data_IF_182286733610
#
_entry.id   IF_182286733610
#
_cell.length_a   1.000
_cell.length_b   1.000
_cell.length_c   1.000
_cell.angle_alpha   90.00
_cell.angle_beta   90.00
_cell.angle_gamma   90.00
#
_symmetry.space_group_name_H-M   'P 1'
#
loop_
_entity.id
_entity.type
_entity.pdbx_description
1 polymer ?
#
# COMPACT_ATOMS: atom_id res chain seq x y z
N UNK A 1 18.16 18.68 -0.04
CA UNK A 1 17.12 18.96 -0.44
C UNK A 1 16.65 18.14 -0.57
N UNK A 2 16.58 16.73 -0.90
CA UNK A 2 15.12 15.80 -1.56
C UNK A 2 14.85 14.95 -0.80
N UNK A 3 15.27 14.82 0.50
CA UNK A 3 15.51 13.58 1.52
C UNK A 3 13.84 14.48 2.70
N UNK A 4 14.22 15.73 2.43
CA UNK A 4 12.63 16.51 3.20
C UNK A 4 11.30 15.88 2.71
N UNK A 5 11.14 15.41 1.38
CA UNK A 5 9.61 15.71 0.62
C UNK A 5 8.71 14.50 0.98
N UNK A 6 10.04 13.50 1.09
CA UNK A 6 8.94 11.95 1.98
C UNK A 6 9.18 11.88 2.98
N UNK A 7 7.76 11.38 3.75
CA UNK A 7 7.61 10.81 5.07
C UNK A 7 8.64 9.93 5.70
N UNK A 8 9.17 9.63 6.73
CA UNK A 8 9.89 8.88 6.82
C UNK A 8 9.24 7.24 7.09
N UNK A 9 8.36 7.30 7.28
CA UNK A 9 7.78 5.56 7.12
C UNK A 9 7.65 5.33 5.33
N UNK A 10 7.77 6.53 4.42
CA UNK A 10 7.79 6.31 2.89
C UNK A 10 9.09 6.35 2.70
N UNK A 11 10.28 5.83 3.46
CA UNK A 11 11.41 6.00 2.83
C UNK A 11 12.08 4.50 3.26
N UNK A 12 11.31 4.25 4.38
CA UNK A 12 11.67 3.06 4.95
C UNK A 12 10.85 1.54 3.61
N UNK A 13 9.84 2.13 3.81
CA UNK A 13 8.42 1.48 2.77
C UNK A 13 9.17 1.46 1.24
N UNK A 14 9.68 2.48 0.51
CA UNK A 14 10.44 2.86 -0.52
C UNK A 14 11.89 1.72 -0.75
N UNK A 15 12.29 1.73 0.71
CA UNK A 15 14.13 0.84 0.30
C UNK A 15 13.47 -0.17 0.25
N UNK A 16 12.14 -0.98 1.23
CA UNK A 16 11.96 -2.37 0.83
C UNK A 16 11.56 -2.53 -0.57
N UNK A 17 11.01 -1.96 -1.13
CA UNK A 17 10.45 -2.55 -2.66
C UNK A 17 12.24 -1.81 -3.41
N UNK A 18 12.71 -1.08 -3.37
CA UNK A 18 13.80 -1.40 -4.07
C UNK A 18 14.65 -2.79 -3.60
N UNK A 19 14.93 -3.12 -2.53
CA UNK A 19 15.46 -4.04 -2.43
C UNK A 19 15.02 -5.51 -2.58
N UNK A 20 13.99 -5.04 -2.73
CA UNK A 20 12.98 -6.48 -3.62
C UNK A 20 13.18 -6.68 -4.75
N UNK A 21 13.38 -5.35 -5.57
CA UNK A 21 13.80 -5.26 -6.98
C UNK A 21 15.05 -6.07 -7.49
N UNK A 22 16.11 -5.46 -6.39
CA UNK A 22 17.35 -6.06 -6.60
C UNK A 22 17.48 -7.44 -6.34
N UNK A 23 16.83 -8.54 -5.32
CA UNK A 23 17.06 -9.42 -5.02
C UNK A 23 16.20 -10.12 -5.89
N UNK A 24 15.32 -9.51 -7.04
CA UNK A 24 14.52 -9.99 -7.97
C UNK A 24 15.36 -10.00 -9.48
N UNK A 25 16.00 -9.16 -9.59
CA UNK A 25 17.17 -8.55 -10.53
C UNK A 25 18.19 -9.91 -10.42
N UNK A 26 19.22 -9.53 -8.81
CA UNK A 26 19.56 -10.95 -8.76
C UNK A 26 19.57 -12.17 -8.73
N UNK A 27 18.75 -12.37 -8.34
CA UNK A 27 18.05 -13.93 -8.94
C UNK A 27 17.61 -14.77 -10.36
N UNK A 28 17.10 -13.26 -11.07
CA UNK A 28 16.80 -14.10 -12.51
C UNK A 28 18.10 -13.42 -13.47
N UNK A 29 19.23 -12.96 -12.59
CA UNK A 29 20.32 -12.87 -13.74
C UNK A 29 20.03 -11.38 -14.24
N UNK A 30 19.18 -10.29 -14.04
CA UNK A 30 18.14 -9.53 -14.82
C UNK A 30 19.33 -8.19 -14.11
N UNK A 31 19.59 -7.30 -15.62
CA UNK A 31 20.57 -5.92 -15.70
C UNK A 31 19.58 -5.35 -14.54
N UNK A 32 19.97 -4.23 -13.38
CA UNK A 32 19.46 -3.18 -12.41
C UNK A 32 19.17 -2.58 -13.25
N UNK A 33 19.37 -1.91 -14.40
CA UNK A 33 18.95 -1.09 -15.10
C UNK A 33 17.52 -1.16 -15.67
N UNK A 34 16.18 -0.55 -14.94
CA UNK A 34 14.93 -0.76 -15.24
C UNK A 34 14.79 -0.75 -16.94
N UNK A 35 13.94 -1.53 -17.72
CA UNK A 35 12.78 -1.63 -18.75
C UNK A 35 11.43 -1.98 -18.35
N UNK A 36 11.33 -1.60 -19.55
CA UNK A 36 9.90 -2.10 -19.78
C UNK A 36 9.76 -3.52 -19.47
N UNK A 37 10.29 -4.50 -19.49
CA UNK A 37 10.56 -5.56 -20.14
C UNK A 37 10.64 -6.42 -18.50
N UNK A 38 11.87 -5.55 -18.04
CA UNK A 38 12.17 -5.97 -16.68
C UNK A 38 11.42 -5.56 -15.65
N UNK A 39 10.41 -4.38 -15.43
CA UNK A 39 9.32 -4.28 -14.73
C UNK A 39 8.04 -4.97 -15.09
N UNK A 40 7.90 -5.35 -16.58
CA UNK A 40 6.45 -5.87 -16.78
C UNK A 40 6.66 -7.74 -15.71
N UNK A 41 7.84 -8.22 -15.80
CA UNK A 41 8.30 -9.50 -15.39
C UNK A 41 8.60 -9.25 -13.73
N UNK A 42 8.72 -8.59 -13.26
CA UNK A 42 8.95 -7.86 -12.13
C UNK A 42 7.06 -7.88 -11.22
N UNK A 43 6.66 -7.12 -12.24
CA UNK A 43 4.82 -7.18 -12.28
C UNK A 43 4.56 -8.58 -11.76
N UNK A 44 4.47 -9.51 -13.00
CA UNK A 44 4.18 -10.79 -12.88
C UNK A 44 4.32 -11.16 -11.90
N UNK A 45 5.84 -11.77 -11.35
CA UNK A 45 6.54 -11.96 -10.54
C UNK A 45 6.34 -11.92 -9.31
N UNK A 46 6.17 -10.56 -8.77
CA UNK A 46 5.70 -10.08 -7.18
C UNK A 46 3.86 -10.58 -7.14
N UNK A 47 2.94 -10.29 -8.56
CA UNK A 47 1.67 -10.40 -8.33
C UNK A 47 1.27 -11.81 -7.44
N UNK A 48 2.54 -13.08 -7.68
CA UNK A 48 1.91 -14.47 -7.04
C UNK A 48 2.90 -13.80 -5.52
N UNK A 49 3.24 -13.31 -4.69
CA UNK A 49 3.77 -12.85 -4.28
C UNK A 49 2.54 -11.84 -2.71
N UNK A 50 2.56 -10.95 -3.64
CA UNK A 50 1.55 -10.15 -2.60
C UNK A 50 0.49 -9.41 -3.70
N UNK A 51 -0.36 -8.51 -3.04
CA UNK A 51 -1.47 -7.97 -3.91
C UNK A 51 -1.74 -6.89 -4.90
N UNK A 52 -1.89 -7.20 -6.38
CA UNK A 52 -1.11 -6.22 -7.45
C UNK A 52 -1.36 -5.12 -6.95
N UNK A 53 -2.65 -4.42 -6.11
CA UNK A 53 -2.29 -3.00 -5.55
C UNK A 53 -1.09 -2.50 -4.98
N UNK A 54 -0.26 -3.42 -4.18
CA UNK A 54 0.76 -3.19 -3.41
C UNK A 54 2.24 -3.41 -4.26
N UNK A 55 2.02 -4.50 -5.20
CA UNK A 55 2.49 -4.16 -6.77
C UNK A 55 2.91 -2.69 -7.10
N UNK A 56 1.77 -2.35 -7.64
CA UNK A 56 1.44 -0.80 -7.83
C UNK A 56 2.43 0.24 -7.19
N UNK A 57 2.55 0.09 -5.80
CA UNK A 57 3.44 0.85 -4.74
C UNK A 57 4.46 0.68 -4.83
N UNK A 58 4.56 -0.09 -4.85
CA UNK A 58 6.31 -1.23 -5.03
C UNK A 58 6.83 -0.46 -6.06
N UNK A 59 5.95 -0.91 -7.29
CA UNK A 59 6.49 0.15 -9.00
C UNK A 59 6.85 1.81 -8.57
N UNK A 60 5.82 2.45 -7.60
CA UNK A 60 5.80 3.73 -7.91
C UNK A 60 7.79 4.38 -6.93
N UNK A 61 7.58 3.40 -5.53
CA UNK A 61 9.10 3.21 -5.01
C UNK A 61 10.16 3.04 -5.53
N UNK A 62 10.43 2.15 -6.63
CA UNK A 62 11.51 1.63 -7.22
C UNK A 62 11.71 2.40 -8.51
N UNK A 63 10.58 3.57 -8.86
CA UNK A 63 10.80 4.39 -9.78
C UNK A 63 11.16 5.66 -8.97
N UNK A 64 10.85 5.44 -7.96
CA UNK A 64 11.29 7.23 -7.41
C UNK A 64 12.52 7.08 -7.12
N UNK A 65 13.09 5.82 -6.26
CA UNK A 65 14.55 5.76 -5.83
C UNK A 65 15.63 5.54 -7.08
N UNK A 66 15.44 4.45 -8.20
CA UNK A 66 15.79 4.92 -9.08
C UNK A 66 15.72 5.83 -10.15
N UNK A 67 15.48 6.91 -9.87
CA UNK A 67 15.18 8.11 -10.49
C UNK A 67 16.44 8.86 -10.90
N UNK A 68 16.98 9.08 -9.85
CA UNK A 68 18.45 10.11 -9.78
C UNK A 68 19.50 9.26 -10.77
N UNK A 69 19.63 7.87 -10.96
CA UNK A 69 20.72 6.91 -11.71
C UNK A 69 20.05 6.88 -13.12
N UNK A 70 18.57 6.57 -13.26
CA UNK A 70 18.04 6.10 -14.23
C UNK A 70 16.68 7.22 -14.23
N UNK A 71 16.97 8.27 -15.26
CA UNK A 71 16.00 9.12 -15.74
C UNK A 71 14.77 8.51 -15.99
N UNK A 72 14.84 7.85 -17.38
CA UNK A 72 13.96 7.33 -17.94
C UNK A 72 13.18 6.16 -17.51
N UNK A 73 12.82 5.77 -16.13
CA UNK A 73 12.40 5.12 -15.28
C UNK A 73 11.02 5.31 -15.33
N UNK A 74 10.79 6.49 -15.11
CA UNK A 74 8.86 6.87 -15.07
C UNK A 74 8.25 6.30 -16.60
N UNK A 75 9.44 6.83 -17.41
CA UNK A 75 8.43 6.67 -18.76
C UNK A 75 8.80 4.98 -18.94
N UNK A 76 9.50 3.99 -18.59
CA UNK A 76 9.49 2.63 -18.45
C UNK A 76 8.49 2.29 -17.56
N UNK A 77 8.04 2.86 -16.60
CA UNK A 77 6.89 2.44 -15.68
C UNK A 77 5.50 2.96 -16.19
N UNK A 78 5.79 3.77 -17.45
CA UNK A 78 4.02 4.22 -17.84
C UNK A 78 4.14 3.92 -19.27
N UNK A 79 5.10 2.73 -19.98
CA UNK A 79 5.30 1.97 -21.00
C UNK A 79 3.51 0.81 -20.92
N UNK A 80 3.15 1.04 -22.51
CA UNK A 80 1.87 -0.38 -22.40
C UNK A 80 2.22 -1.46 -21.94
N UNK A 81 3.37 -2.14 -21.88
CA UNK A 81 4.01 -3.26 -21.63
C UNK A 81 3.53 -3.29 -20.11
N UNK A 82 4.03 -2.61 -19.51
CA UNK A 82 4.03 -2.33 -17.71
C UNK A 82 2.39 -1.96 -17.31
N UNK A 83 1.64 -1.52 -18.06
CA UNK A 83 0.23 -0.60 -17.22
C UNK A 83 -0.76 -1.95 -17.46
N UNK A 84 -0.55 -2.83 -18.82
CA UNK A 84 -1.28 -3.86 -19.60
C UNK A 84 -1.09 -4.77 -18.29
N UNK A 85 0.19 -5.05 -17.87
CA UNK A 85 0.44 -6.52 -17.54
C UNK A 85 -0.26 -5.83 -16.11
N UNK A 86 0.09 -5.01 -15.82
CA UNK A 86 -0.20 -5.00 -13.97
C UNK A 86 -1.97 -4.75 -13.94
N UNK A 87 -2.67 -4.33 -15.17
CA UNK A 87 -4.12 -4.40 -15.01
C UNK A 87 -4.28 -6.02 -15.79
N UNK A 88 -3.61 -6.34 -16.06
CA UNK A 88 -3.96 -8.08 -16.19
C UNK A 88 -4.07 -8.89 -14.63
N UNK A 89 -3.09 -8.39 -14.74
CA UNK A 89 -2.64 -9.47 -12.89
C UNK A 89 -3.57 -8.62 -11.85
N UNK A 90 -4.11 -7.67 -11.95
CA UNK A 90 -5.29 -7.08 -11.12
C UNK A 90 -6.83 -7.85 -11.17
N UNK A 91 -6.82 -7.68 -12.77
CA UNK A 91 -8.05 -8.39 -13.24
C UNK A 91 -8.02 -9.92 -12.82
N UNK A 92 -6.99 -10.49 -13.45
CA UNK A 92 -7.07 -12.10 -12.76
C UNK A 92 -6.94 -12.07 -11.22
N UNK A 93 -6.01 -11.39 -10.41
CA UNK A 93 -6.07 -11.92 -9.03
C UNK A 93 -6.82 -11.17 -8.08
N UNK A 94 -7.56 -10.15 -8.65
CA UNK A 94 -8.54 -9.18 -7.65
C UNK A 94 -9.09 -9.95 -6.64
N UNK A 95 -9.03 -9.79 -5.12
CA UNK A 95 -9.63 -10.34 -3.89
C UNK A 95 -10.41 -9.68 -3.78
N UNK A 96 -12.04 -9.97 -3.72
CA UNK A 96 -13.11 -9.06 -3.16
C UNK A 96 -12.75 -7.75 -2.40
N UNK A 97 -12.94 -7.25 -2.16
CA UNK A 97 -12.78 -6.37 -1.03
C UNK A 97 -13.39 -6.45 -0.17
N UNK A 98 -12.88 -6.97 1.10
CA UNK A 98 -13.23 -7.52 2.58
C UNK A 98 -13.21 -6.19 3.71
N UNK A 99 -14.59 -5.75 3.56
CA UNK A 99 -14.55 -4.70 4.24
C UNK A 99 -15.26 -5.39 6.14
N UNK A 100 -14.75 -4.66 7.16
CA UNK A 100 -15.11 -5.20 8.12
C UNK A 100 -16.36 -4.68 8.19
N UNK A 101 -17.56 -5.27 9.17
CA UNK A 101 -18.58 -5.29 9.14
C UNK A 101 -18.66 -3.96 9.84
N UNK A 102 -19.62 -3.29 9.49
CA UNK A 102 -19.99 -1.93 10.05
C UNK A 102 -20.72 -2.67 11.63
N UNK A 103 -20.39 -1.06 12.45
CA UNK A 103 -20.76 -1.25 13.76
C UNK A 103 -22.50 -0.97 13.84
N UNK A 104 -23.27 -2.15 15.13
CA UNK A 104 -24.22 -2.18 15.32
C UNK A 104 -24.41 -0.59 16.31
N UNK A 105 -26.05 -0.64 16.09
CA UNK A 105 -26.84 -0.08 17.53
C UNK A 105 -26.41 -0.73 19.06
N UNK A 106 -26.58 -2.14 18.66
CA UNK A 106 -26.80 -3.39 19.54
C UNK A 106 -25.03 -3.00 20.47
N UNK A 107 -24.04 -2.96 19.71
CA UNK A 107 -23.15 -3.61 19.83
C UNK A 107 -22.42 -2.05 20.61
N UNK A 108 -22.56 -0.84 19.84
CA UNK A 108 -22.63 0.73 20.85
C UNK A 108 -23.37 0.44 21.73
N UNK A 109 -24.02 0.32 21.85
CA UNK A 109 -25.20 0.37 23.55
C UNK A 109 -24.16 -0.64 24.68
N UNK A 110 -23.72 -1.79 23.67
CA UNK A 110 -22.81 -2.53 25.04
C UNK A 110 -21.42 -1.58 25.25
N UNK A 111 -21.06 -0.64 24.46
CA UNK A 111 -19.82 -0.17 24.18
C UNK A 111 -20.11 0.94 25.48
N UNK A 112 -21.13 1.06 25.65
CA UNK A 112 -21.83 2.48 26.17
C UNK A 112 -21.89 1.85 27.51
N UNK A 113 -22.68 1.25 28.15
CA UNK A 113 -23.07 0.21 29.37
C UNK A 113 -21.53 -0.42 30.01
N UNK A 114 -20.94 -0.76 29.28
CA UNK A 114 -19.59 -0.86 29.92
C UNK A 114 -18.91 0.03 30.70
N UNK A 115 -19.22 1.04 29.58
CA UNK A 115 -17.67 2.20 30.02
C UNK A 115 -18.78 3.01 30.75
N UNK A 116 -19.61 3.39 30.69
CA UNK A 116 -20.36 4.67 31.50
C UNK A 116 -20.23 5.27 32.92
N UNK A 117 -19.98 3.83 33.97
CA UNK A 117 -19.04 4.05 34.70
C UNK A 117 -17.96 3.76 34.82
N UNK A 118 -16.78 3.92 34.28
CA UNK A 118 -15.42 3.76 34.29
C UNK A 118 -15.24 5.10 34.65
N UNK A 119 -14.28 5.67 35.75
CA UNK A 119 -13.87 7.09 35.96
C UNK A 119 -13.03 7.53 35.23
N UNK A 120 -12.25 7.02 34.66
CA UNK A 120 -11.15 7.11 33.57
C UNK A 120 -11.23 8.10 32.15
N UNK A 121 -10.63 9.25 32.07
CA UNK A 121 -10.83 10.16 31.58
C UNK A 121 -10.74 9.56 29.90
N UNK A 122 -10.06 8.55 29.79
CA UNK A 122 -9.69 8.00 28.57
C UNK A 122 -11.11 7.36 28.23
N UNK A 123 -11.49 6.26 28.84
CA UNK A 123 -12.83 5.47 28.65
C UNK A 123 -14.01 7.02 28.33
N UNK A 124 -14.07 8.08 28.95
CA UNK A 124 -15.23 8.51 28.64
C UNK A 124 -14.80 9.19 27.22
N UNK A 125 -13.64 10.04 27.00
CA UNK A 125 -13.15 10.68 25.79
C UNK A 125 -13.36 9.56 23.91
N UNK A 126 -13.30 8.06 24.48
CA UNK A 126 -13.02 7.24 23.86
C UNK A 126 -14.76 7.38 23.66
N UNK A 127 -15.56 6.82 24.38
CA UNK A 127 -17.10 7.16 24.44
C UNK A 127 -17.67 8.32 23.49
N UNK A 128 -17.26 9.26 23.57
CA UNK A 128 -17.60 10.21 23.08
C UNK A 128 -17.49 10.45 21.81
N UNK A 129 -15.60 10.08 21.65
CA UNK A 129 -15.41 9.46 19.95
C UNK A 129 -16.25 8.99 19.08
N UNK A 130 -16.40 7.85 19.94
CA UNK A 130 -17.39 6.24 19.45
C UNK A 130 -18.58 7.01 18.99
N UNK A 131 -19.49 7.54 19.91
CA UNK A 131 -20.89 7.86 19.70
C UNK A 131 -20.84 9.14 18.83
N UNK A 132 -20.13 9.85 18.82
CA UNK A 132 -19.91 11.23 18.13
C UNK A 132 -19.62 11.16 16.92
N UNK A 133 -18.67 9.98 16.01
CA UNK A 133 -18.73 9.32 15.19
C UNK A 133 -19.55 8.59 14.17
N UNK A 134 -19.98 7.82 15.49
CA UNK A 134 -21.17 6.76 14.63
C UNK A 134 -22.24 7.50 14.60
N UNK A 135 -22.98 8.66 15.19
CA UNK A 135 -24.18 9.48 14.65
C UNK A 135 -24.15 10.63 13.67
N UNK A 136 -22.51 11.39 13.99
CA UNK A 136 -22.07 12.60 12.81
C UNK A 136 -21.81 12.12 11.75
N UNK A 137 -21.38 10.78 11.46
CA UNK A 137 -21.30 10.58 10.02
C UNK A 137 -22.85 9.54 9.52
N UNK A 138 -23.52 9.67 10.01
CA UNK A 138 -25.03 9.38 9.44
C UNK A 138 -25.45 10.56 8.34
#
# INVERSE_FOLDING_TARGET
>A
ALGAVLEPASHSSYSSALNSYTDFCSRHNFPLKPTPDTLSFYVVYMCHHIKPKSVSSYLSGICNELLPIYPNVQTHRKHKLVTNTLHGCMKIRTTPTSRKRAITRSELANVCIKLQNEPAHDDKLFLAILVTGFHGLM
#
